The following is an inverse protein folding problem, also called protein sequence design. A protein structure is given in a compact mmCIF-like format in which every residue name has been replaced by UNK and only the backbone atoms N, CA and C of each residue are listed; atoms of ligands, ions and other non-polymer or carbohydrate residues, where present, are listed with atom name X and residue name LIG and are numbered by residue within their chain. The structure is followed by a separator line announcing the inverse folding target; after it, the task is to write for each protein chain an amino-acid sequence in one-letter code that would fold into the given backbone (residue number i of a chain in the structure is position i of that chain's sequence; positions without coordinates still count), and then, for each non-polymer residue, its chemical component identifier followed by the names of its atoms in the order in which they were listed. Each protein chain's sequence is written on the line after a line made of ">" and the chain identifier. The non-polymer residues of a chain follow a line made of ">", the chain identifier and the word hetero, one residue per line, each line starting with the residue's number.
data_IF_704510389870
#
_entry.id   IF_704510389870
#
_cell.length_a   1.000
_cell.length_b   1.000
_cell.length_c   1.000
_cell.angle_alpha   90.00
_cell.angle_beta   90.00
_cell.angle_gamma   90.00
#
_symmetry.space_group_name_H-M   'P 1'
#
loop_
_entity.id
_entity.type
_entity.pdbx_description
1 polymer ?
#
# COMPACT_ATOMS: atom_id res chain seq x y z
N UNK A 1 -35.80 -11.45 37.02
CA UNK A 1 -34.52 -11.27 37.23
C UNK A 1 -33.41 -10.40 36.48
N UNK A 2 -32.53 -9.80 37.19
CA UNK A 2 -32.06 -8.26 36.22
C UNK A 2 -31.03 -9.22 35.78
N UNK A 3 -30.22 -8.35 34.50
CA UNK A 3 -29.48 -8.85 33.38
C UNK A 3 -28.15 -9.00 34.19
N UNK A 4 -27.88 -8.04 35.26
CA UNK A 4 -26.61 -8.67 36.32
C UNK A 4 -26.74 -9.40 36.67
N UNK A 5 -27.80 -9.83 37.36
CA UNK A 5 -27.94 -11.48 38.35
C UNK A 5 -27.38 -12.48 37.39
N UNK A 6 -27.76 -12.42 35.73
CA UNK A 6 -27.63 -13.59 35.15
C UNK A 6 -25.87 -13.86 35.31
N UNK A 7 -25.69 -12.67 34.36
CA UNK A 7 -23.97 -12.60 34.31
C UNK A 7 -23.47 -13.16 35.70
N UNK A 8 -24.00 -12.67 36.57
CA UNK A 8 -22.80 -13.15 37.42
C UNK A 8 -23.23 -14.57 38.26
N UNK A 9 -24.07 -15.44 37.66
CA UNK A 9 -24.52 -16.37 38.18
C UNK A 9 -23.57 -17.42 37.07
N UNK A 10 -23.51 -17.06 35.89
CA UNK A 10 -22.77 -17.73 34.59
C UNK A 10 -21.02 -17.61 34.99
N UNK A 11 -20.59 -16.13 35.70
CA UNK A 11 -19.33 -15.60 35.96
C UNK A 11 -18.92 -16.83 37.51
N UNK A 12 -20.23 -17.38 38.21
CA UNK A 12 -20.16 -17.69 39.22
C UNK A 12 -19.68 -19.56 38.66
N UNK A 13 -20.69 -19.82 37.66
CA UNK A 13 -20.42 -21.24 37.39
C UNK A 13 -18.96 -21.61 36.69
N UNK A 14 -18.13 -20.45 35.59
CA UNK A 14 -17.09 -20.29 35.27
C UNK A 14 -16.10 -20.68 36.49
N UNK A 15 -16.05 -19.72 37.42
CA UNK A 15 -15.16 -20.07 38.59
C UNK A 15 -15.57 -21.21 39.32
N UNK A 16 -16.35 -21.82 39.77
CA UNK A 16 -16.55 -23.33 40.28
C UNK A 16 -16.20 -23.94 39.30
N UNK A 17 -15.94 -24.32 38.00
CA UNK A 17 -15.30 -25.09 36.84
C UNK A 17 -13.47 -24.60 36.59
N UNK A 18 -13.17 -23.49 37.46
CA UNK A 18 -12.56 -23.07 37.21
C UNK A 18 -11.49 -22.88 35.85
N UNK A 19 -12.95 -21.64 34.99
CA UNK A 19 -12.60 -21.54 33.45
C UNK A 19 -12.62 -20.71 33.68
N UNK A 20 -11.56 -19.66 32.70
CA UNK A 20 -11.80 -18.34 32.55
C UNK A 20 -13.14 -18.01 31.65
N UNK A 21 -13.57 -16.59 31.24
CA UNK A 21 -14.25 -16.54 30.51
C UNK A 21 -14.04 -16.54 28.93
N UNK A 22 -12.14 -16.45 28.68
CA UNK A 22 -11.67 -16.19 27.88
C UNK A 22 -11.56 -18.08 27.08
N UNK A 23 -10.84 -18.71 27.96
CA UNK A 23 -10.92 -20.00 27.79
C UNK A 23 -11.98 -20.92 27.37
N UNK A 24 -13.25 -20.36 27.94
CA UNK A 24 -14.53 -20.91 27.40
C UNK A 24 -14.81 -20.39 25.74
N UNK A 25 -14.50 -19.28 25.79
CA UNK A 25 -15.04 -18.75 24.36
C UNK A 25 -13.90 -19.71 23.36
N UNK A 26 -12.67 -20.04 23.83
CA UNK A 26 -11.94 -20.43 22.66
C UNK A 26 -12.37 -21.71 22.75
N UNK A 27 -12.51 -22.51 23.62
CA UNK A 27 -13.36 -24.15 23.77
C UNK A 27 -14.37 -23.89 23.02
N UNK A 28 -15.46 -23.28 22.84
CA UNK A 28 -16.76 -23.40 21.98
C UNK A 28 -16.29 -23.05 20.22
N UNK A 29 -15.10 -22.00 20.03
CA UNK A 29 -14.85 -21.79 19.04
C UNK A 29 -13.93 -23.17 18.09
N UNK A 30 -13.12 -23.78 19.15
CA UNK A 30 -12.13 -24.78 18.47
C UNK A 30 -12.71 -26.07 18.21
N UNK A 31 -13.72 -26.59 19.64
CA UNK A 31 -14.43 -27.47 19.62
C UNK A 31 -15.03 -28.07 18.24
N UNK A 32 -15.01 -28.87 17.70
CA UNK A 32 -16.15 -29.84 16.63
C UNK A 32 -17.40 -30.64 17.15
N UNK A 33 -17.35 -30.23 17.82
CA UNK A 33 -18.72 -31.31 18.88
C UNK A 33 -20.18 -30.71 18.09
N UNK A 34 -21.21 -31.14 17.88
CA UNK A 34 -22.65 -30.44 17.53
C UNK A 34 -22.99 -30.02 18.98
N UNK A 35 -22.48 -30.02 19.96
CA UNK A 35 -23.06 -29.93 21.31
C UNK A 35 -23.09 -28.12 21.34
N UNK A 36 -21.74 -27.70 21.05
CA UNK A 36 -21.03 -25.88 20.71
C UNK A 36 -21.98 -25.54 19.56
N UNK A 37 -22.77 -26.40 18.74
CA UNK A 37 -22.60 -25.69 17.53
C UNK A 37 -23.53 -24.33 17.67
N UNK A 38 -24.76 -24.49 18.25
CA UNK A 38 -25.64 -22.85 18.66
C UNK A 38 -24.62 -21.58 19.16
N UNK A 39 -24.05 -22.00 19.92
CA UNK A 39 -22.97 -21.44 20.99
C UNK A 39 -21.60 -20.94 20.00
N UNK A 40 -21.53 -21.74 19.18
CA UNK A 40 -19.95 -21.15 17.70
C UNK A 40 -21.29 -20.50 17.07
N UNK A 41 -21.96 -20.71 16.24
CA UNK A 41 -23.03 -19.77 15.73
C UNK A 41 -23.07 -18.65 16.12
N UNK A 42 -23.43 -18.20 17.62
CA UNK A 42 -23.53 -17.21 18.21
C UNK A 42 -22.70 -16.46 18.36
N UNK A 43 -21.35 -16.92 19.04
CA UNK A 43 -20.44 -16.15 18.67
C UNK A 43 -19.43 -15.84 17.78
N UNK A 44 -19.58 -16.25 16.15
CA UNK A 44 -19.15 -16.49 15.20
C UNK A 44 -20.17 -14.94 14.59
N UNK A 45 -21.27 -15.14 14.27
CA UNK A 45 -22.80 -14.01 14.37
C UNK A 45 -22.41 -12.78 15.09
N UNK A 46 -21.86 -12.74 16.31
CA UNK A 46 -21.25 -11.76 16.65
C UNK A 46 -20.15 -11.10 17.12
N UNK A 47 -19.08 -11.77 16.38
CA UNK A 47 -18.02 -11.59 16.32
C UNK A 47 -17.60 -9.87 16.27
N UNK A 48 -18.10 -9.21 15.77
CA UNK A 48 -17.64 -7.80 14.79
C UNK A 48 -17.89 -7.23 16.64
N UNK A 49 -18.92 -7.66 16.85
CA UNK A 49 -19.88 -6.58 18.44
C UNK A 49 -18.98 -7.13 18.93
N UNK A 50 -18.28 -8.03 19.29
CA UNK A 50 -16.93 -8.66 20.50
C UNK A 50 -15.88 -7.53 20.22
N UNK A 51 -15.34 -7.30 19.02
CA UNK A 51 -14.16 -7.12 18.56
C UNK A 51 -14.58 -5.74 19.01
N UNK A 52 -15.71 -5.04 18.72
CA UNK A 52 -15.83 -3.36 18.90
C UNK A 52 -15.93 -3.12 20.20
N UNK A 53 -16.29 -4.28 21.28
CA UNK A 53 -16.18 -4.27 22.45
C UNK A 53 -14.84 -3.88 23.18
N UNK A 54 -14.39 -4.95 22.66
CA UNK A 54 -12.49 -5.10 23.09
C UNK A 54 -11.38 -3.86 22.26
N UNK A 55 -12.00 -3.40 21.17
CA UNK A 55 -11.43 -2.29 21.34
C UNK A 55 -11.52 -1.00 21.82
N UNK A 56 -13.06 -1.04 22.47
CA UNK A 56 -13.70 0.47 23.21
C UNK A 56 -13.11 0.16 24.77
N UNK A 57 -12.60 -0.73 25.18
CA UNK A 57 -12.60 -1.19 26.66
C UNK A 57 -10.75 -1.15 26.68
N UNK A 58 -10.51 0.19 27.64
CA UNK A 58 -9.41 0.48 27.76
C UNK A 58 -8.12 0.04 28.03
N UNK A 59 -8.41 -1.69 28.62
CA UNK A 59 -7.23 -2.09 28.97
C UNK A 59 -6.91 -3.19 27.77
N UNK A 60 -7.80 -3.53 27.04
CA UNK A 60 -7.45 -3.87 25.58
C UNK A 60 -7.48 -3.51 24.29
N UNK A 61 -7.65 -1.84 24.23
CA UNK A 61 -7.72 -0.99 23.17
C UNK A 61 -6.54 -1.11 22.38
N UNK A 62 -5.07 -0.99 23.31
CA UNK A 62 -3.99 -1.20 22.88
C UNK A 62 -3.54 -2.60 22.08
N UNK A 63 -3.95 -3.51 22.33
CA UNK A 63 -3.57 -4.69 21.92
C UNK A 63 -4.62 -5.37 20.69
N UNK A 64 -5.68 -4.95 21.03
CA UNK A 64 -7.21 -5.18 20.23
C UNK A 64 -6.35 -4.42 18.78
N UNK A 65 -6.39 -2.93 18.87
CA UNK A 65 -5.64 -2.49 17.61
C UNK A 65 -4.47 -3.15 17.02
N UNK A 66 -3.21 -3.11 17.91
CA UNK A 66 -1.99 -3.99 17.41
C UNK A 66 -1.98 -4.94 16.71
N UNK A 67 -3.12 -6.15 17.13
CA UNK A 67 -3.65 -7.32 16.65
C UNK A 67 -3.99 -6.89 15.38
N UNK A 68 -5.08 -5.78 15.04
CA UNK A 68 -6.20 -5.68 13.86
C UNK A 68 -5.31 -5.35 12.81
N UNK A 69 -4.21 -4.50 12.91
CA UNK A 69 -3.50 -3.44 12.10
C UNK A 69 -2.34 -4.82 11.72
N UNK A 70 -1.79 -5.52 12.54
CA UNK A 70 -0.95 -6.90 11.95
C UNK A 70 -1.35 -7.53 11.08
N UNK A 71 -3.16 -7.79 11.56
CA UNK A 71 -3.70 -9.07 10.53
C UNK A 71 -4.19 -8.27 9.26
N UNK A 72 -4.01 -6.81 9.41
CA UNK A 72 -4.64 -6.29 8.18
C UNK A 72 -3.58 -6.10 7.13
N UNK A 73 -2.17 -6.13 7.89
CA UNK A 73 -0.99 -5.60 6.90
C UNK A 73 -0.71 -6.92 6.21
N UNK A 74 -0.74 -7.90 7.03
CA UNK A 74 -0.30 -9.30 6.20
C UNK A 74 -1.42 -9.65 5.10
N UNK A 75 -2.73 -9.47 5.04
CA UNK A 75 -3.98 -9.61 4.45
C UNK A 75 -3.41 -8.76 3.39
N UNK A 76 -2.76 -7.38 3.41
CA UNK A 76 -2.80 -6.27 2.24
C UNK A 76 -1.31 -6.70 1.88
N UNK A 77 -0.23 -7.58 2.29
CA UNK A 77 0.90 -7.58 1.70
C UNK A 77 0.67 -9.09 0.90
N UNK A 78 0.12 -10.07 1.05
CA UNK A 78 -0.50 -11.37 0.52
C UNK A 78 -1.34 -10.90 -0.19
N UNK A 79 -2.46 -10.02 -0.43
CA UNK A 79 -2.97 -9.47 -1.83
C UNK A 79 -2.11 -8.90 -2.97
N UNK A 80 -1.26 -7.57 -2.96
CA UNK A 80 -0.15 -7.43 -3.12
C UNK A 80 0.78 -8.16 -3.51
N UNK A 81 1.34 -9.53 -3.22
CA UNK A 81 2.20 -10.07 -3.28
C UNK A 81 1.46 -11.21 -4.58
N UNK A 82 0.18 -11.42 -4.19
CA UNK A 82 -0.68 -11.90 -5.39
C UNK A 82 -0.80 -11.42 -6.35
N UNK A 83 -1.22 -10.12 -6.56
CA UNK A 83 -1.13 -9.49 -8.04
C UNK A 83 0.02 -8.62 -8.63
N UNK A 84 1.14 -8.96 -7.91
CA UNK A 84 2.53 -8.94 -7.79
C UNK A 84 3.26 -10.19 -9.14
N UNK A 85 2.19 -11.19 -9.33
CA UNK A 85 2.58 -12.47 -10.08
C UNK A 85 2.03 -12.19 -11.94
N UNK A 86 2.94 -12.54 -12.51
CA UNK A 86 3.31 -12.43 -13.85
C UNK A 86 2.07 -12.36 -14.48
N UNK A 87 1.20 -13.69 -13.92
CA UNK A 87 -0.10 -14.43 -14.97
C UNK A 87 -1.13 -13.15 -14.56
N UNK A 88 -1.28 -11.91 -14.06
CA UNK A 88 -2.16 -10.47 -13.94
C UNK A 88 -1.87 -10.01 -14.82
N UNK A 89 -0.12 -9.77 -15.76
CA UNK A 89 -0.15 -8.78 -16.40
C UNK A 89 0.36 -7.49 -15.84
N UNK A 90 0.46 -7.30 -14.85
CA UNK A 90 0.62 -5.93 -13.82
C UNK A 90 2.20 -5.91 -13.81
N UNK A 91 2.99 -7.09 -15.00
CA UNK A 91 4.28 -6.32 -14.80
C UNK A 91 4.50 -5.29 -16.09
N UNK A 92 5.23 -4.14 -15.82
CA UNK A 92 5.78 -3.11 -16.70
C UNK A 92 7.04 -3.89 -17.45
N UNK A 93 7.31 -3.84 -19.11
CA UNK A 93 8.72 -3.57 -19.22
C UNK A 93 8.90 -2.29 -19.47
N UNK A 94 9.44 -1.21 -19.16
CA UNK A 94 9.65 0.24 -18.87
C UNK A 94 10.47 0.56 -20.19
N UNK A 95 10.99 -0.20 -20.84
CA UNK A 95 11.20 -0.42 -22.16
C UNK A 95 10.76 -0.18 -23.74
N UNK A 96 9.40 -1.01 -23.25
CA UNK A 96 8.07 -0.75 -24.73
C UNK A 96 7.06 -0.53 -24.28
N UNK A 97 7.11 0.58 -22.85
CA UNK A 97 5.29 1.14 -23.06
C UNK A 97 5.15 2.75 -23.37
N UNK A 98 4.18 2.92 -23.86
CA UNK A 98 4.21 4.24 -24.13
C UNK A 98 2.85 5.01 -23.36
N UNK A 99 3.64 6.13 -23.21
CA UNK A 99 2.60 6.96 -22.14
C UNK A 99 1.20 7.35 -22.39
N UNK A 100 0.93 6.87 -23.78
CA UNK A 100 -1.17 6.49 -23.87
C UNK A 100 -1.41 5.33 -23.38
N UNK A 101 -0.67 4.23 -23.17
CA UNK A 101 -0.61 2.82 -22.66
C UNK A 101 -0.88 2.89 -21.05
N UNK A 102 0.03 3.89 -20.78
CA UNK A 102 0.51 3.95 -19.26
C UNK A 102 -1.00 5.03 -18.81
N UNK A 103 -1.26 5.85 -18.90
CA UNK A 103 -2.41 6.84 -18.84
C UNK A 103 -3.94 6.09 -18.95
N UNK A 104 -4.05 5.76 -19.94
CA UNK A 104 -5.70 5.20 -19.97
C UNK A 104 -6.24 3.93 -19.87
N UNK A 105 -5.06 2.42 -20.78
CA UNK A 105 -5.47 1.20 -20.46
C UNK A 105 -4.51 0.93 -19.29
N UNK A 106 -3.48 1.19 -18.68
CA UNK A 106 -3.25 0.32 -17.34
C UNK A 106 -4.15 0.56 -16.15
N UNK A 107 -4.24 2.15 -16.08
CA UNK A 107 -4.87 2.29 -14.95
C UNK A 107 -6.20 1.73 -14.44
N UNK A 108 -6.73 1.73 -15.56
CA UNK A 108 -8.07 0.82 -15.98
C UNK A 108 -7.74 -0.46 -15.11
N UNK A 109 -7.02 -1.06 -16.04
CA UNK A 109 -6.41 -2.97 -16.09
C UNK A 109 -6.07 -2.96 -14.22
N UNK A 110 -5.37 -2.09 -13.78
CA UNK A 110 -5.01 -2.25 -12.25
C UNK A 110 -5.67 -1.92 -12.02
N UNK A 111 -6.83 -0.75 -11.59
CA UNK A 111 -8.17 -0.95 -11.13
C UNK A 111 -8.92 -1.97 -11.02
N UNK A 112 -9.53 -2.21 -12.13
CA UNK A 112 -10.49 -3.67 -12.27
C UNK A 112 -9.43 -5.27 -11.43
N UNK A 113 -7.83 -5.55 -11.91
CA UNK A 113 -7.61 -6.15 -11.59
C UNK A 113 -7.27 -6.20 -9.38
N UNK A 114 -6.59 -5.27 -9.40
CA UNK A 114 -6.93 -4.89 -8.08
C UNK A 114 -8.44 -5.27 -7.35
N UNK A 115 -9.17 -4.59 -7.51
CA UNK A 115 -11.08 -4.80 -7.36
C UNK A 115 -10.84 -6.21 -7.07
N UNK A 116 -10.36 -7.01 -8.53
CA UNK A 116 -11.02 -8.77 -8.26
C UNK A 116 -9.93 -9.29 -7.89
N UNK A 117 -8.74 -9.28 -7.31
CA UNK A 117 -7.69 -10.16 -6.88
C UNK A 117 -7.35 -9.56 -5.60
N UNK A 118 -7.40 -8.17 -5.25
CA UNK A 118 -7.23 -7.94 -3.79
C UNK A 118 -8.30 -6.73 -3.31
N UNK A 119 -9.17 -7.36 -3.35
CA UNK A 119 -10.40 -6.31 -2.59
C UNK A 119 -10.33 -5.74 -1.01
N UNK A 120 -9.32 -6.40 -0.42
CA UNK A 120 -9.05 -5.40 0.82
C UNK A 120 -8.18 -4.37 0.51
N UNK A 121 -6.84 -4.71 -0.26
CA UNK A 121 -5.89 -3.34 -0.89
C UNK A 121 -6.88 -2.37 -1.39
N UNK A 122 -7.95 -2.50 -2.52
CA UNK A 122 -8.55 -1.42 -3.29
C UNK A 122 -9.72 -1.09 -2.36
N UNK A 123 -10.89 -1.69 -1.24
CA UNK A 123 -11.31 -1.07 -0.09
C UNK A 123 -10.25 0.15 0.58
N UNK A 124 -8.83 -0.28 0.81
CA UNK A 124 -8.32 0.71 1.50
C UNK A 124 -8.24 1.76 1.06
N UNK A 125 -7.44 1.55 -0.27
CA UNK A 125 -6.98 2.74 -1.35
C UNK A 125 -7.97 3.72 -1.14
N UNK A 126 -9.50 3.18 -1.13
CA UNK A 126 -10.81 3.93 -1.68
C UNK A 126 -10.99 4.75 -0.20
N UNK A 127 -11.29 4.04 0.64
CA UNK A 127 -11.12 4.67 2.01
C UNK A 127 -9.88 5.52 2.38
N UNK A 128 -8.86 5.30 1.96
CA UNK A 128 -7.72 6.71 1.67
C UNK A 128 -8.03 7.77 0.86
N UNK A 129 -8.58 7.68 -0.12
CA UNK A 129 -9.20 8.50 -1.60
C UNK A 129 -9.71 9.36 -0.52
N UNK A 130 -10.66 8.66 0.08
CA UNK A 130 -12.55 9.33 0.44
C UNK A 130 -12.19 9.75 1.76
N UNK A 131 -11.05 9.84 2.63
CA UNK A 131 -10.55 10.31 3.57
C UNK A 131 -10.27 11.64 3.51
N UNK A 132 -9.97 12.31 2.58
CA UNK A 132 -10.10 13.73 2.14
C UNK A 132 -11.32 14.16 1.70
N UNK A 133 -12.34 13.78 1.34
CA UNK A 133 -13.63 13.90 0.58
C UNK A 133 -14.45 14.90 1.57
N UNK A 134 -13.91 15.20 3.08
CA UNK A 134 -14.82 16.03 4.12
C UNK A 134 -13.86 17.21 4.31
N UNK A 135 -12.96 17.27 2.91
CA UNK A 135 -12.39 19.14 2.37
C UNK A 135 -13.41 19.24 0.88
N UNK A 136 -14.83 19.86 1.03
CA UNK A 136 -14.73 20.40 0.22
C UNK A 136 -13.99 20.92 -0.75
N UNK A 137 -13.54 20.48 -2.47
CA UNK A 137 -13.49 20.87 -3.39
C UNK A 137 -14.30 21.71 -4.54
N UNK A 138 -15.03 22.83 -2.98
CA UNK A 138 -15.71 23.53 -3.93
C UNK A 138 -14.87 24.85 -5.19
N UNK A 139 -14.93 23.45 -6.08
CA UNK A 139 -14.26 24.30 -7.12
C UNK A 139 -15.89 26.08 -7.27
N UNK A 140 -15.10 27.11 -6.74
CA UNK A 140 -15.44 28.09 -7.03
C UNK A 140 -15.09 28.50 -8.73
N UNK A 141 -16.33 28.76 -9.25
CA UNK A 141 -15.56 29.34 -10.45
C UNK A 141 -15.78 30.75 -10.14
N UNK A 142 -14.46 30.87 -9.98
CA UNK A 142 -13.44 32.44 -10.03
C UNK A 142 -12.41 32.41 -10.25
N UNK A 143 -11.81 32.05 -11.21
CA UNK A 143 -10.53 32.73 -11.94
C UNK A 143 -10.39 33.70 -10.89
N UNK A 144 -9.19 33.79 -10.42
CA UNK A 144 -8.11 34.45 -10.09
C UNK A 144 -6.89 33.49 -10.24
N UNK A 145 -6.08 33.79 -10.80
CA UNK A 145 -4.66 33.26 -10.97
C UNK A 145 -3.60 34.18 -10.04
N UNK A 146 -2.91 33.29 -9.23
CA UNK A 146 -1.95 33.75 -8.65
C UNK A 146 -0.77 32.49 -9.13
N UNK A 147 0.75 33.63 -9.08
CA UNK A 147 1.82 32.79 -10.20
C UNK A 147 2.11 32.12 -8.56
N UNK A 148 2.21 31.06 -9.06
CA UNK A 148 3.05 29.76 -8.82
C UNK A 148 4.60 30.28 -8.56
N UNK A 149 5.30 30.63 -7.72
CA UNK A 149 6.49 31.21 -7.46
C UNK A 149 7.05 29.21 -7.18
N UNK A 150 7.99 29.36 -8.28
CA UNK A 150 8.59 28.20 -8.37
C UNK A 150 9.95 28.02 -7.70
N UNK A 151 9.84 27.96 -6.34
CA UNK A 151 11.28 27.16 -5.57
C UNK A 151 10.94 25.98 -6.04
N UNK A 152 12.46 25.20 -7.13
CA UNK A 152 13.04 24.55 -7.56
C UNK A 152 13.48 23.90 -6.29
N UNK A 153 12.76 22.47 -5.80
CA UNK A 153 13.27 21.86 -4.93
C UNK A 153 13.96 20.67 -5.47
N UNK A 154 15.39 20.83 -5.38
CA UNK A 154 16.31 19.48 -5.96
C UNK A 154 15.42 18.23 -5.11
N UNK A 155 15.09 17.04 -6.04
CA UNK A 155 14.58 15.84 -6.03
C UNK A 155 15.78 15.09 -6.12
N UNK A 156 16.72 14.86 -5.32
CA UNK A 156 18.19 14.72 -5.10
C UNK A 156 18.54 13.31 -5.93
N UNK A 157 19.91 13.27 -6.07
CA UNK A 157 20.31 11.93 -7.29
C UNK A 157 19.63 10.62 -6.77
N UNK A 158 18.71 10.31 -7.74
CA UNK A 158 18.63 8.62 -7.04
C UNK A 158 19.30 7.55 -7.88
N UNK A 159 20.28 6.85 -6.91
CA UNK A 159 20.93 5.79 -7.29
C UNK A 159 22.31 5.33 -7.39
N UNK A 160 22.91 6.08 -6.09
CA UNK A 160 24.54 5.10 -6.12
C UNK A 160 24.09 3.64 -6.38
N UNK A 161 24.40 3.17 -7.46
CA UNK A 161 24.63 1.28 -7.50
C UNK A 161 26.15 1.79 -7.39
N UNK A 162 27.24 1.95 -6.22
CA UNK A 162 28.59 0.98 -6.42
C UNK A 162 28.61 -0.20 -6.19
N UNK A 163 29.31 -1.13 -6.54
CA UNK A 163 29.96 -2.29 -6.70
C UNK A 163 31.03 -2.12 -7.06
N UNK A 164 32.14 -0.80 -6.35
CA UNK A 164 33.43 -1.75 -6.51
C UNK A 164 34.28 -1.94 -5.05
N UNK A 165 35.53 -2.57 -5.17
CA UNK A 165 36.37 -3.26 -5.92
C UNK A 165 36.54 -4.53 -6.03
N UNK A 166 36.41 -5.93 -6.78
CA UNK A 166 37.31 -6.77 -6.30
C UNK A 166 38.05 -6.54 -7.74
N UNK A 167 39.83 -7.18 -7.56
CA UNK A 167 39.93 -7.69 -9.35
C UNK A 167 41.02 -6.56 -9.44
N UNK A 168 42.13 -5.57 -9.39
CA UNK A 168 43.51 -5.31 -10.07
C UNK A 168 43.59 -6.47 -11.45
N UNK A 169 43.73 -5.98 -12.59
CA UNK A 169 44.61 -6.62 -13.68
C UNK A 169 45.12 -5.68 -14.62
N UNK A 170 46.36 -5.14 -14.67
CA UNK A 170 47.27 -4.79 -15.31
C UNK A 170 47.02 -5.48 -16.79
N UNK A 171 47.41 -4.52 -17.95
CA UNK A 171 48.45 -5.12 -18.90
C UNK A 171 48.19 -4.16 -20.45
N UNK A 172 48.97 -2.82 -20.14
CA UNK A 172 50.02 -2.83 -21.39
C UNK A 172 49.58 -1.75 -22.37
N UNK A 173 50.11 -0.70 -22.83
CA UNK A 173 50.63 0.36 -23.82
C UNK A 173 50.10 0.23 -25.44
N UNK A 174 49.68 1.22 -26.07
CA UNK A 174 50.30 1.76 -27.08
C UNK A 174 50.29 3.11 -27.52
N UNK A 175 51.05 4.24 -27.76
CA UNK A 175 51.04 5.01 -28.10
C UNK A 175 50.65 5.36 -29.94
N UNK A 176 49.37 6.41 -30.23
CA UNK A 176 49.91 8.12 -31.03
C UNK A 176 48.94 8.43 -31.99
N UNK A 177 49.02 9.78 -32.39
CA UNK A 177 48.00 10.45 -33.34
C UNK A 177 47.06 11.46 -33.01
N UNK A 178 47.65 12.29 -33.22
CA UNK A 178 47.09 13.58 -33.58
C UNK A 178 45.49 13.54 -33.84
N UNK A 179 45.43 15.33 -33.44
CA UNK A 179 44.47 15.88 -34.78
C UNK A 179 43.09 16.38 -33.84
N UNK A 180 42.60 17.51 -33.98
CA UNK A 180 41.72 19.17 -33.38
C UNK A 180 40.28 18.08 -34.09
N UNK A 181 39.20 17.79 -33.57
CA UNK A 181 38.17 17.43 -33.70
C UNK A 181 37.22 15.72 -32.50
N UNK A 182 36.67 16.82 -31.72
CA UNK A 182 36.23 15.58 -30.89
C UNK A 182 34.86 15.76 -31.45
N UNK A 183 34.63 14.86 -32.33
CA UNK A 183 33.02 14.54 -32.31
C UNK A 183 32.25 14.21 -30.99
N UNK A 184 31.00 14.85 -30.75
CA UNK A 184 30.41 14.17 -29.75
C UNK A 184 29.97 13.01 -29.82
N UNK A 185 30.63 12.54 -28.54
CA UNK A 185 29.80 10.97 -28.07
C UNK A 185 28.36 10.76 -28.49
N UNK A 186 27.66 9.55 -28.38
CA UNK A 186 26.19 9.67 -28.87
C UNK A 186 25.57 9.89 -27.89
N UNK A 187 26.23 9.84 -26.92
CA UNK A 187 25.04 10.06 -25.79
C UNK A 187 25.54 11.92 -25.25
N UNK A 188 25.81 12.87 -25.69
CA UNK A 188 25.85 14.16 -25.56
C UNK A 188 24.89 14.60 -26.48
N UNK A 189 24.79 13.90 -27.85
CA UNK A 189 23.64 14.75 -28.72
C UNK A 189 22.07 14.59 -27.89
N UNK A 190 22.05 13.35 -27.22
CA UNK A 190 20.56 13.58 -26.16
C UNK A 190 20.29 14.03 -25.02
N UNK A 191 21.54 14.74 -24.50
CA UNK A 191 21.23 16.14 -23.24
C UNK A 191 20.45 16.80 -23.95
N UNK A 192 21.18 17.92 -25.33
CA UNK A 192 20.90 18.68 -26.13
C UNK A 192 18.89 18.59 -26.66
N UNK A 193 19.31 17.43 -26.57
CA UNK A 193 17.91 16.78 -27.53
C UNK A 193 16.53 17.40 -26.24
N UNK A 194 16.69 16.69 -24.93
CA UNK A 194 16.14 16.96 -23.92
C UNK A 194 16.08 18.52 -23.38
N UNK A 195 17.11 18.94 -23.58
CA UNK A 195 17.01 20.51 -23.21
C UNK A 195 16.01 21.17 -23.73
N UNK A 196 16.03 20.94 -25.36
CA UNK A 196 15.11 21.54 -26.15
C UNK A 196 13.46 21.19 -26.11
N UNK A 197 13.54 20.30 -25.69
CA UNK A 197 12.01 19.72 -25.30
C UNK A 197 10.75 20.13 -23.73
N UNK A 198 12.24 20.77 -22.62
CA UNK A 198 12.00 21.32 -21.53
C UNK A 198 11.19 22.72 -21.79
N UNK A 199 12.45 23.42 -22.15
CA UNK A 199 12.13 24.75 -23.31
C UNK A 199 11.08 24.45 -24.34
N UNK A 200 10.05 23.63 -24.62
CA UNK A 200 8.62 23.64 -25.69
C UNK A 200 8.16 23.81 -24.74
N UNK A 201 7.57 23.04 -23.58
CA UNK A 201 6.54 23.31 -22.64
C UNK A 201 6.66 23.99 -21.53
N UNK A 202 7.34 24.98 -21.33
CA UNK A 202 7.04 26.08 -20.94
C UNK A 202 6.79 27.67 -21.63
N UNK A 203 7.34 27.64 -22.63
CA UNK A 203 6.79 28.16 -24.19
C UNK A 203 5.07 28.09 -24.83
N UNK A 204 4.59 26.86 -23.94
CA UNK A 204 3.25 26.88 -24.53
C UNK A 204 2.44 27.15 -23.24
N UNK A 205 2.71 27.35 -22.25
CA UNK A 205 1.60 28.40 -21.08
C UNK A 205 2.35 29.70 -20.83
N UNK A 206 2.70 30.73 -21.89
CA UNK A 206 2.36 31.87 -21.90
C UNK A 206 1.71 32.54 -22.84
#
# INVERSE_FOLDING_TARGET
>A
MSPKNRVMNVLRCLQCNELSAAAFICEILQSRDTDYATARSTLTGNAVQICKQLRNNKNSHVETLSWASAVMREELCDEVSELSLAKHGLHFNATTASMDQLESVFVDELAQKMQAIGPGLWSFAMALLDSRGGRRRCMSSTSVFRPFEQDEMDLGEFGGDDPGPLAERDDEESSDGGGPGKRPRKWQRRANDRNVALLTIVSLWS
#
